data_IF_361081645551
#
_entry.id   IF_361081645551
#
_cell.length_a   1.000
_cell.length_b   1.000
_cell.length_c   1.000
_cell.angle_alpha   90.00
_cell.angle_beta   90.00
_cell.angle_gamma   90.00
#
_symmetry.space_group_name_H-M   'P 1'
#
loop_
_entity.id
_entity.type
_entity.pdbx_description
1 polymer ?
#
# COMPACT_ATOMS: atom_id res chain seq x y z
N UNK A 1 60.11 -53.56 -3.97
CA UNK A 1 59.37 -52.34 -4.68
C UNK A 1 58.62 -52.07 -3.98
N UNK A 2 58.57 -50.94 -3.90
CA UNK A 2 57.58 -50.19 -2.67
C UNK A 2 56.31 -48.84 -3.59
N UNK A 3 55.40 -49.50 -3.63
CA UNK A 3 54.30 -48.84 -4.63
C UNK A 3 53.76 -47.89 -3.42
N UNK A 4 53.69 -46.35 -3.97
CA UNK A 4 52.87 -45.22 -3.12
C UNK A 4 51.66 -45.47 -3.88
N UNK A 5 50.83 -45.20 -2.92
CA UNK A 5 49.03 -45.17 -2.63
C UNK A 5 48.98 -43.52 -2.69
N UNK A 6 48.38 -43.05 -3.40
CA UNK A 6 47.56 -41.69 -4.45
C UNK A 6 46.50 -41.65 -3.19
N UNK A 7 46.12 -40.83 -2.52
CA UNK A 7 44.49 -40.89 -1.94
C UNK A 7 44.10 -39.95 -2.80
N UNK A 8 43.49 -39.58 -3.73
CA UNK A 8 42.21 -38.77 -4.84
C UNK A 8 41.44 -38.45 -3.39
N UNK A 9 41.49 -37.26 -2.91
CA UNK A 9 40.48 -36.57 -2.44
C UNK A 9 39.34 -35.81 -3.00
N UNK A 10 38.43 -36.67 -3.60
CA UNK A 10 36.56 -35.93 -4.20
C UNK A 10 36.45 -34.79 -3.59
N UNK A 11 36.46 -33.66 -3.56
CA UNK A 11 35.82 -32.92 -2.57
C UNK A 11 34.13 -32.51 -3.34
N UNK A 12 33.37 -32.83 -2.80
CA UNK A 12 32.01 -32.74 -2.94
C UNK A 12 31.32 -31.52 -2.66
N UNK A 13 30.97 -31.01 -3.64
CA UNK A 13 30.74 -29.58 -3.49
C UNK A 13 28.95 -30.04 -3.97
N UNK A 14 28.67 -29.49 -2.49
CA UNK A 14 26.96 -29.11 -2.11
C UNK A 14 26.28 -28.06 -3.04
N UNK A 15 25.30 -28.15 -3.29
CA UNK A 15 25.11 -27.29 -4.23
C UNK A 15 24.13 -26.40 -3.31
N UNK A 16 24.84 -24.93 -3.24
CA UNK A 16 23.96 -23.90 -2.58
C UNK A 16 22.66 -23.96 -3.12
N UNK A 17 21.73 -24.46 -2.70
CA UNK A 17 20.03 -24.05 -2.97
C UNK A 17 20.18 -22.18 -2.43
N UNK A 18 20.01 -21.41 -3.15
CA UNK A 18 19.63 -19.96 -2.40
C UNK A 18 17.98 -19.90 -2.67
N UNK A 19 17.72 -20.02 -1.28
CA UNK A 19 16.04 -19.71 -0.83
C UNK A 19 16.13 -18.34 -1.82
N UNK A 20 15.50 -17.74 -2.59
CA UNK A 20 15.37 -16.71 -3.55
C UNK A 20 13.73 -16.02 -2.77
N UNK A 21 14.18 -14.99 -1.04
CA UNK A 21 12.87 -14.42 -0.60
C UNK A 21 12.24 -13.53 -1.47
N UNK A 22 11.40 -14.28 -1.58
CA UNK A 22 10.27 -13.72 -2.64
C UNK A 22 9.00 -12.52 -1.33
N UNK A 23 9.28 -11.65 -1.55
CA UNK A 23 8.50 -10.76 -0.78
C UNK A 23 7.16 -10.89 -0.80
N UNK A 24 6.83 -11.51 0.34
CA UNK A 24 5.04 -11.80 0.24
C UNK A 24 4.79 -10.96 0.61
N UNK A 25 3.42 -10.20 -0.10
CA UNK A 25 2.66 -9.73 0.98
C UNK A 25 1.63 -9.92 1.61
N UNK A 26 1.82 -9.58 2.61
CA UNK A 26 1.07 -9.80 3.67
C UNK A 26 -0.77 -9.55 3.45
N UNK A 27 -1.25 -8.86 2.97
CA UNK A 27 -2.30 -9.26 1.82
C UNK A 27 -1.68 -9.89 -0.03
N UNK A 28 -2.04 -10.83 -0.21
CA UNK A 28 -1.64 -11.76 -1.11
C UNK A 28 -2.48 -11.04 -2.34
N UNK A 29 -3.19 -10.30 -2.42
CA UNK A 29 -4.25 -10.40 -3.48
C UNK A 29 -4.91 -8.85 -3.31
N UNK A 30 -4.46 -7.07 -3.28
CA UNK A 30 -5.24 -6.23 -3.23
C UNK A 30 -3.99 -5.18 -3.16
N UNK A 31 -4.18 -4.19 -2.16
CA UNK A 31 -3.17 -3.31 -1.48
C UNK A 31 -2.76 -3.18 -0.20
N UNK A 32 -1.43 -2.92 0.42
CA UNK A 32 -0.84 -2.97 1.04
C UNK A 32 -0.89 -1.75 1.43
N UNK A 33 -0.89 -0.96 2.58
CA UNK A 33 -0.13 0.28 2.86
C UNK A 33 0.82 0.20 4.12
N UNK A 34 1.88 -0.02 4.24
CA UNK A 34 3.06 -0.42 5.09
C UNK A 34 3.25 1.22 5.71
N UNK A 35 2.80 1.67 7.00
CA UNK A 35 2.85 2.62 7.16
C UNK A 35 3.99 3.28 7.86
N UNK A 36 5.21 2.40 8.26
CA UNK A 36 6.36 2.87 8.84
C UNK A 36 7.03 3.11 7.34
N UNK A 37 6.89 2.30 6.21
CA UNK A 37 7.76 2.68 5.11
C UNK A 37 6.84 3.74 4.23
N UNK A 38 5.71 4.29 4.75
CA UNK A 38 4.94 5.16 3.93
C UNK A 38 4.55 5.14 2.50
N UNK A 39 4.43 3.47 2.27
CA UNK A 39 4.64 2.90 1.01
C UNK A 39 3.35 1.76 0.54
N UNK A 40 2.24 2.20 -0.36
CA UNK A 40 1.16 1.52 -0.69
C UNK A 40 1.83 0.48 -1.94
N UNK A 41 1.60 -0.86 -1.37
CA UNK A 41 1.89 -1.78 -2.69
C UNK A 41 0.77 -2.53 -3.64
N UNK A 42 0.34 -2.54 -4.76
CA UNK A 42 -0.38 -2.72 -5.23
C UNK A 42 -0.01 -5.01 -5.42
N UNK A 43 -0.57 -5.94 -4.69
CA UNK A 43 0.00 -7.00 -4.75
C UNK A 43 -0.98 -8.04 -5.69
N UNK A 44 -0.38 -9.37 -6.12
CA UNK A 44 -1.55 -10.42 -7.30
C UNK A 44 -0.49 -11.93 -6.75
N UNK A 45 -1.03 -12.35 -6.21
CA UNK A 45 -0.63 -14.01 -5.88
C UNK A 45 0.75 -13.80 -4.81
N UNK A 46 0.57 -12.72 -3.69
CA UNK A 46 1.65 -12.43 -2.85
C UNK A 46 2.77 -11.80 -3.68
N UNK A 47 2.74 -11.35 -4.87
CA UNK A 47 3.76 -10.65 -5.52
C UNK A 47 3.23 -9.61 -5.55
N UNK A 48 4.27 -8.21 -5.54
CA UNK A 48 4.21 -6.82 -5.67
C UNK A 48 4.47 -6.43 -7.35
N UNK A 49 3.19 -6.34 -7.58
CA UNK A 49 3.04 -5.64 -8.74
C UNK A 49 3.78 -4.22 -9.58
N UNK A 50 3.20 -3.01 -8.16
CA UNK A 50 3.49 -1.96 -8.36
C UNK A 50 3.61 -1.22 -6.72
N UNK A 51 4.83 -0.31 -6.36
CA UNK A 51 4.41 0.51 -5.22
C UNK A 51 4.85 2.01 -5.68
N UNK A 52 3.98 2.65 -4.69
CA UNK A 52 3.97 4.51 -4.76
C UNK A 52 4.00 4.41 -2.87
N UNK A 53 5.09 6.12 -3.24
CA UNK A 53 5.29 6.63 -1.88
C UNK A 53 3.73 7.30 -1.25
N UNK A 54 3.37 7.51 -0.58
CA UNK A 54 2.21 7.83 0.57
C UNK A 54 2.58 8.76 1.37
N UNK A 55 1.69 9.79 1.16
CA UNK A 55 1.27 10.55 2.60
C UNK A 55 0.27 10.27 3.53
N UNK A 56 -0.04 9.92 5.01
CA UNK A 56 -0.85 9.73 5.61
C UNK A 56 -1.57 10.60 6.81
N UNK A 57 -2.21 10.50 7.49
CA UNK A 57 -2.22 11.76 8.55
C UNK A 57 -1.84 12.09 9.84
N UNK A 58 -1.31 13.46 9.37
CA UNK A 58 -0.41 13.98 10.30
C UNK A 58 -0.29 13.88 11.59
N UNK A 59 -1.29 13.05 12.45
CA UNK A 59 -1.52 12.79 13.73
C UNK A 59 -0.91 11.16 13.55
N UNK A 60 -0.38 10.64 12.75
CA UNK A 60 0.23 8.98 12.02
C UNK A 60 -1.37 7.84 12.29
N UNK A 61 -1.19 7.20 12.53
CA UNK A 61 -2.12 6.32 12.28
C UNK A 61 -2.86 5.64 13.90
N UNK A 62 -3.51 4.47 13.32
CA UNK A 62 -5.00 4.13 14.62
C UNK A 62 -6.20 5.21 14.89
N UNK A 63 -6.45 5.74 13.72
CA UNK A 63 -8.12 6.06 13.68
C UNK A 63 -9.02 5.31 14.50
N UNK A 64 -9.58 6.24 15.42
CA UNK A 64 -10.43 5.78 16.26
C UNK A 64 -11.50 6.69 16.32
N UNK A 65 -11.68 7.76 15.81
CA UNK A 65 -12.15 8.93 16.57
C UNK A 65 -12.51 10.21 14.85
N UNK A 66 -13.58 10.58 14.87
CA UNK A 66 -14.03 12.13 13.91
C UNK A 66 -12.52 13.30 14.02
N UNK A 67 -11.97 13.77 13.41
CA UNK A 67 -11.07 14.56 13.40
C UNK A 67 -9.75 14.52 14.33
N UNK A 68 -9.68 13.12 14.96
CA UNK A 68 -8.25 12.69 15.32
C UNK A 68 -7.52 13.04 14.25
N UNK A 69 -7.73 12.99 12.90
CA UNK A 69 -6.58 13.15 12.06
C UNK A 69 -5.62 12.11 11.56
N UNK A 70 -5.47 10.91 12.16
CA UNK A 70 -5.25 9.57 11.86
C UNK A 70 -5.28 8.64 10.83
N UNK A 71 -4.38 8.31 10.22
CA UNK A 71 -4.76 6.62 9.18
C UNK A 71 -5.31 5.88 9.77
N UNK A 72 -6.21 5.11 9.26
CA UNK A 72 -7.02 3.89 10.17
C UNK A 72 -6.06 2.64 9.78
N UNK A 73 -6.05 1.66 10.92
CA UNK A 73 -5.29 0.87 10.83
C UNK A 73 -6.25 -0.82 10.67
N UNK A 74 -5.70 -1.40 10.21
CA UNK A 74 -6.40 -2.89 9.80
C UNK A 74 -6.92 -3.22 8.34
N UNK A 75 -7.93 -4.22 8.38
CA UNK A 75 -8.49 -4.85 7.10
C UNK A 75 -9.41 -4.19 6.40
N UNK A 76 -9.61 -3.35 5.17
CA UNK A 76 -11.16 -2.52 4.53
C UNK A 76 -11.27 -3.16 3.32
N UNK A 77 -12.13 -2.80 3.28
CA UNK A 77 -12.80 -2.94 1.23
C UNK A 77 -12.79 -1.70 1.07
N UNK A 78 -12.41 -1.90 -0.41
CA UNK A 78 -12.83 -0.13 -0.90
C UNK A 78 -13.93 -0.31 -1.53
N UNK A 79 -14.21 1.06 -1.61
CA UNK A 79 -15.52 1.45 -2.42
C UNK A 79 -14.94 1.84 -3.97
N UNK A 80 -16.46 1.64 -4.95
CA UNK A 80 -15.51 2.27 -6.32
C UNK A 80 -15.20 3.40 -6.80
N UNK A 81 -14.17 3.63 -7.10
CA UNK A 81 -13.08 5.00 -7.73
C UNK A 81 -14.31 5.66 -7.82
N UNK A 82 -14.11 7.23 -7.42
CA UNK A 82 -14.45 7.98 -7.90
C UNK A 82 -13.79 9.64 -8.70
N UNK A 83 -14.69 10.46 -9.62
CA UNK A 83 -13.62 11.48 -9.76
C UNK A 83 -14.04 12.67 -8.86
N UNK A 84 -12.59 13.59 -8.54
CA UNK A 84 -12.61 14.39 -7.47
C UNK A 84 -11.75 15.38 -8.18
N UNK A 85 -13.10 16.85 -7.96
CA UNK A 85 -12.23 18.34 -8.71
C UNK A 85 -10.98 18.13 -7.55
N UNK A 86 -11.06 17.92 -6.30
CA UNK A 86 -10.00 18.28 -5.19
C UNK A 86 -8.45 17.23 -5.73
N UNK A 87 -9.36 15.96 -6.04
CA UNK A 87 -8.18 15.23 -5.70
C UNK A 87 -7.62 14.39 -7.08
N UNK A 88 -8.50 14.81 -8.33
CA UNK A 88 -8.67 13.70 -9.81
C UNK A 88 -9.22 12.72 -9.28
N UNK A 89 -8.97 11.83 -8.45
CA UNK A 89 -9.46 10.58 -8.27
C UNK A 89 -9.78 10.40 -6.79
N UNK A 90 -10.89 10.14 -6.01
CA UNK A 90 -11.22 9.80 -4.72
C UNK A 90 -11.63 8.13 -4.64
N UNK A 91 -11.16 7.21 -4.25
CA UNK A 91 -11.18 5.71 -3.46
C UNK A 91 -11.56 5.76 -2.16
N UNK A 92 -12.87 5.63 -1.43
CA UNK A 92 -13.21 5.20 -0.56
C UNK A 92 -12.54 4.22 0.20
N UNK A 93 -12.10 4.17 1.04
CA UNK A 93 -12.01 2.97 2.16
C UNK A 93 -13.07 3.15 3.09
N UNK A 94 -13.50 1.66 3.02
CA UNK A 94 -15.26 1.42 4.23
C UNK A 94 -14.82 1.32 5.49
N UNK A 95 -14.06 2.34 5.94
CA UNK A 95 -13.63 3.03 7.36
C UNK A 95 -15.08 3.89 7.90
N UNK A 96 -15.79 3.33 9.63
CA UNK A 96 -14.77 2.05 10.04
C UNK A 96 -15.78 0.78 9.95
N UNK A 97 -14.98 -0.48 10.37
CA UNK A 97 -15.79 -1.82 9.97
C UNK A 97 -16.89 -2.15 10.86
N UNK A 98 -17.92 -2.57 10.70
CA UNK A 98 -19.46 -2.65 11.37
C UNK A 98 -18.50 -3.24 12.75
N UNK A 99 -17.42 -3.86 12.79
CA UNK A 99 -17.34 -4.19 14.32
C UNK A 99 -16.50 -2.69 15.02
N UNK A 100 -15.70 -2.00 14.37
CA UNK A 100 -15.32 -0.93 14.43
C UNK A 100 -16.33 -0.38 15.18
N UNK A 101 -17.38 0.34 14.38
CA UNK A 101 -18.90 0.87 14.61
C UNK A 101 -19.10 0.24 15.88
N UNK A 102 -19.60 -0.84 15.98
CA UNK A 102 -19.84 -1.13 17.37
C UNK A 102 -19.30 -1.40 18.50
N UNK A 103 -18.05 -1.11 18.43
CA UNK A 103 -16.64 -0.24 19.47
C UNK A 103 -16.91 0.66 19.28
N UNK A 104 -17.57 1.74 18.77
CA UNK A 104 -17.83 2.81 19.13
C UNK A 104 -16.37 3.74 18.10
N UNK A 105 -16.02 3.39 17.46
CA UNK A 105 -14.96 4.40 16.28
C UNK A 105 -15.97 4.97 15.82
N UNK A 106 -15.73 6.06 15.29
CA UNK A 106 -16.13 7.17 14.38
C UNK A 106 -15.64 7.78 13.73
N UNK A 107 -16.05 8.91 12.60
CA UNK A 107 -15.32 9.41 11.68
C UNK A 107 -15.90 8.56 10.14
N UNK A 108 -15.42 9.00 9.11
CA UNK A 108 -15.66 8.42 7.87
C UNK A 108 -14.89 9.44 6.47
N UNK A 109 -15.39 9.32 5.15
CA UNK A 109 -14.69 10.02 4.45
C UNK A 109 -13.19 9.64 4.24
N UNK A 110 -12.50 8.82 4.68
CA UNK A 110 -11.17 8.32 4.17
C UNK A 110 -11.33 7.72 3.21
N UNK A 111 -9.89 7.52 2.81
CA UNK A 111 -9.88 7.20 0.88
C UNK A 111 -8.57 7.26 0.87
N UNK A 112 -8.18 6.45 -0.38
CA UNK A 112 -6.83 6.87 -1.52
C UNK A 112 -7.25 7.58 -2.13
N UNK A 113 -6.52 8.76 -2.15
CA UNK A 113 -6.30 9.50 -3.61
C UNK A 113 -5.37 10.49 -4.14
N UNK A 114 -5.61 11.10 -5.42
CA UNK A 114 -4.44 12.07 -5.72
C UNK A 114 -3.68 12.97 -4.98
N UNK A 115 -2.65 14.04 -5.85
CA UNK A 115 -2.49 15.03 -5.02
C UNK A 115 -3.63 16.17 -5.09
N UNK A 116 -3.80 17.37 -4.09
CA UNK A 116 -4.59 18.20 -4.09
C UNK A 116 -4.37 18.80 -5.88
N UNK A 117 -5.14 19.00 -6.73
CA UNK A 117 -5.50 20.04 -7.66
C UNK A 117 -5.77 21.50 -6.83
N UNK A 118 -4.52 22.20 -7.83
CA UNK A 118 -5.07 23.76 -7.98
C UNK A 118 -6.09 24.08 -8.71
N UNK A 119 -6.77 25.30 -8.52
CA UNK A 119 -7.81 25.83 -9.55
C UNK A 119 -6.78 27.12 -10.82
N UNK A 120 -5.90 27.13 -10.11
CA UNK A 120 -4.94 28.45 -10.86
C UNK A 120 -3.78 27.40 -11.50
N UNK A 121 -3.71 27.87 -12.73
CA UNK A 121 -2.32 26.79 -13.62
C UNK A 121 -0.96 27.12 -13.33
N UNK A 122 -0.58 27.41 -12.11
CA UNK A 122 0.49 26.90 -11.39
C UNK A 122 0.90 25.64 -11.25
N UNK A 123 1.10 24.45 -12.19
CA UNK A 123 1.02 23.11 -11.94
C UNK A 123 2.35 23.19 -12.07
N UNK A 124 3.26 23.63 -11.30
CA UNK A 124 4.95 23.42 -11.16
C UNK A 124 5.39 22.74 -10.35
N UNK A 125 4.68 21.88 -9.16
CA UNK A 125 5.19 20.72 -8.19
C UNK A 125 4.12 19.56 -7.82
N UNK A 126 3.48 19.24 -8.71
CA UNK A 126 2.95 18.14 -8.56
C UNK A 126 3.51 16.92 -7.56
N UNK A 127 3.62 17.57 -5.99
CA UNK A 127 4.48 16.93 -5.11
C UNK A 127 3.14 16.17 -4.38
N UNK A 128 3.80 15.08 -3.72
CA UNK A 128 2.77 13.97 -2.72
C UNK A 128 2.65 15.50 -1.35
N UNK A 129 1.55 15.21 -0.58
CA UNK A 129 1.35 16.17 0.14
C UNK A 129 2.60 15.85 1.34
N UNK A 130 2.54 16.57 2.36
CA UNK A 130 3.41 16.23 3.49
C UNK A 130 2.54 15.43 4.61
N UNK A 131 1.48 15.17 4.28
CA UNK A 131 0.16 15.06 5.16
C UNK A 131 -1.38 15.00 4.58
N UNK A 132 -2.00 14.03 5.44
CA UNK A 132 -3.53 14.17 5.00
C UNK A 132 -4.17 14.45 6.56
N UNK A 133 -5.14 14.37 6.69
CA UNK A 133 -6.64 14.49 7.42
C UNK A 133 -6.57 12.74 7.68
N UNK A 134 -6.46 11.89 7.51
CA UNK A 134 -6.67 10.10 7.58
C UNK A 134 -6.53 9.38 6.49
N UNK A 135 -6.40 9.95 4.97
CA UNK A 135 -6.24 9.71 3.85
C UNK A 135 -4.98 9.17 3.62
N UNK A 136 -5.01 8.05 2.56
CA UNK A 136 -3.56 8.10 1.62
C UNK A 136 -3.32 8.51 0.66
N UNK A 137 -2.74 9.17 0.87
CA UNK A 137 -2.31 10.07 -0.53
C UNK A 137 -0.96 9.70 -1.15
N UNK A 138 -1.54 9.75 -2.70
CA UNK A 138 -0.51 9.36 -3.75
C UNK A 138 0.25 10.34 -4.33
N UNK A 139 1.49 10.39 -4.78
CA UNK A 139 1.90 11.88 -5.26
C UNK A 139 1.64 12.30 -6.35
N UNK A 140 1.41 11.77 -7.51
CA UNK A 140 1.14 12.15 -9.06
C UNK A 140 -0.92 11.71 -9.55
N UNK A 141 -0.94 12.19 -10.25
CA UNK A 141 -2.91 12.22 -10.79
C UNK A 141 -2.45 10.77 -11.53
N UNK A 142 -1.25 10.37 -11.96
CA UNK A 142 -1.39 8.68 -12.92
C UNK A 142 -1.17 8.04 -12.18
N UNK A 143 -0.32 8.58 -10.96
CA UNK A 143 -0.47 7.66 -9.90
C UNK A 143 -2.06 6.66 -8.95
N UNK A 144 -2.69 7.92 -8.64
CA UNK A 144 -4.11 7.76 -8.30
C UNK A 144 -4.83 7.13 -9.45
N UNK A 145 -4.69 7.74 -10.87
CA UNK A 145 -5.46 7.01 -11.76
C UNK A 145 -4.86 5.15 -12.36
N UNK A 146 -3.72 5.00 -11.50
CA UNK A 146 -3.12 3.68 -11.95
C UNK A 146 -4.18 2.72 -10.88
N UNK A 147 -3.91 3.02 -9.81
CA UNK A 147 -4.53 2.50 -8.17
C UNK A 147 -6.09 2.46 -8.72
N UNK A 148 -6.50 3.43 -9.56
CA UNK A 148 -7.92 3.22 -9.58
C UNK A 148 -8.82 2.02 -10.57
N UNK A 149 -7.59 2.40 -11.38
CA UNK A 149 -7.80 1.66 -12.66
C UNK A 149 -7.82 -0.30 -12.00
N UNK A 150 -6.93 -0.66 -11.56
CA UNK A 150 -6.51 -1.71 -10.49
C UNK A 150 -7.90 -1.94 -9.93
N UNK A 151 -8.35 -1.23 -9.19
CA UNK A 151 -9.49 -1.07 -8.42
C UNK A 151 -10.71 -1.76 -9.32
N UNK A 152 -10.58 -0.59 -10.29
CA UNK A 152 -11.81 -1.36 -10.83
C UNK A 152 -12.12 -2.36 -11.42
N UNK A 153 -10.22 -2.99 -12.59
CA UNK A 153 -10.32 -4.38 -12.82
C UNK A 153 -10.59 -5.34 -11.83
N UNK A 154 -10.40 -5.23 -10.67
CA UNK A 154 -10.94 -6.42 -9.45
C UNK A 154 -11.83 -5.74 -8.28
N UNK A 155 -13.01 -5.96 -8.91
CA UNK A 155 -14.23 -5.64 -7.93
C UNK A 155 -14.06 -6.68 -6.86
N UNK A 156 -14.03 -5.92 -5.42
CA UNK A 156 -13.65 -6.53 -4.12
C UNK A 156 -12.68 -6.36 -3.66
N UNK A 157 -11.99 -5.41 -4.23
CA UNK A 157 -10.40 -4.99 -3.53
C UNK A 157 -10.50 -5.01 -2.32
N UNK A 158 -9.34 -5.55 -1.63
CA UNK A 158 -9.37 -4.66 -0.06
C UNK A 158 -7.48 -4.03 0.09
N UNK A 159 -8.18 -3.67 1.17
CA UNK A 159 -6.61 -2.50 1.11
C UNK A 159 -6.12 -3.12 2.76
N UNK A 160 -4.77 -3.41 3.10
CA UNK A 160 -4.54 -3.86 4.83
C UNK A 160 -3.73 -2.66 4.49
N UNK A 161 -3.43 -1.64 5.88
CA UNK A 161 -2.98 -0.73 6.54
C UNK A 161 -2.48 -1.25 7.31
N UNK A 162 -0.96 -1.20 7.57
CA UNK A 162 0.03 -2.13 8.98
C UNK A 162 0.67 -1.02 8.83
#
# INVERSE_FOLDING_TARGET
MKIKAIYFVMALLLPVTSLASTSTCPLSDGINVLTAKRTLAICKHGSVIKTFKVALGYKGVGKKKAGDNKTPVGLYRLAYPRKSRQFKVFIPILYPTPKQAAAGYTGAAVGIHGPTQSSQGLNLFNNLPYSTRGCVAVGRNNYIEYVANWVKANPGTKILII
#
